data_IF_825306152652
#
_entry.id   IF_825306152652
#
_cell.length_a   1.000
_cell.length_b   1.000
_cell.length_c   1.000
_cell.angle_alpha   90.00
_cell.angle_beta   90.00
_cell.angle_gamma   90.00
#
_symmetry.space_group_name_H-M   'P 1'
#
loop_
_entity.id
_entity.type
_entity.pdbx_description
1 polymer ?
#
# COMPACT_ATOMS: atom_id res chain seq x y z
N UNK A 1 14.57 -11.86 8.14
CA UNK A 1 13.85 -13.42 7.20
C UNK A 1 12.31 -13.05 8.15
N UNK A 2 11.25 -12.42 7.40
CA UNK A 2 9.75 -12.24 7.89
C UNK A 2 8.52 -12.88 6.99
N UNK A 3 7.50 -12.87 7.44
CA UNK A 3 6.77 -13.17 6.23
C UNK A 3 5.49 -12.22 5.78
N UNK A 4 5.38 -11.80 4.52
CA UNK A 4 4.84 -10.83 4.27
C UNK A 4 3.49 -10.84 3.57
N UNK A 5 2.16 -10.28 3.79
CA UNK A 5 1.00 -10.48 2.86
C UNK A 5 0.88 -9.27 2.31
N UNK A 6 0.56 -9.81 0.84
CA UNK A 6 0.43 -8.12 -0.03
C UNK A 6 -0.48 -8.23 -0.57
N UNK A 7 -1.41 -6.98 -0.37
CA UNK A 7 -2.78 -6.83 -0.40
C UNK A 7 -2.98 -5.58 -2.13
N UNK A 8 -3.67 -6.06 -2.63
CA UNK A 8 -3.11 -5.81 -4.68
C UNK A 8 -1.86 -6.12 -5.42
N UNK A 9 -1.12 -7.23 -4.85
CA UNK A 9 -0.47 -7.92 -5.48
C UNK A 9 -0.14 -8.30 -6.64
N UNK A 10 -1.54 -8.00 -7.80
CA UNK A 10 -2.00 -7.99 -9.03
C UNK A 10 -0.72 -7.59 -9.98
N UNK A 11 -0.82 -5.92 -9.61
CA UNK A 11 0.04 -5.22 -10.72
C UNK A 11 1.13 -3.95 -9.70
N UNK A 12 1.08 -3.04 -10.75
CA UNK A 12 1.75 -1.87 -9.97
C UNK A 12 2.77 -2.10 -8.38
N UNK A 13 2.37 -1.39 -7.90
CA UNK A 13 2.96 -0.65 -6.43
C UNK A 13 3.24 -2.35 -6.08
N UNK A 14 1.87 -3.25 -5.58
CA UNK A 14 2.35 -4.48 -4.89
C UNK A 14 2.50 -5.22 -5.61
N UNK A 15 2.57 -5.44 -6.86
CA UNK A 15 3.76 -6.52 -7.86
C UNK A 15 4.94 -6.22 -7.65
N UNK A 16 5.81 -4.81 -7.76
CA UNK A 16 7.26 -4.67 -7.76
C UNK A 16 7.57 -5.13 -6.19
N UNK A 17 6.38 -4.54 -5.04
CA UNK A 17 6.71 -5.23 -3.61
C UNK A 17 7.10 -6.59 -3.37
N UNK A 18 6.00 -7.11 -3.98
CA UNK A 18 6.39 -9.15 -3.83
C UNK A 18 7.93 -9.29 -4.61
N UNK A 19 7.63 -8.60 -5.94
CA UNK A 19 9.49 -9.14 -6.60
C UNK A 19 10.36 -8.60 -5.50
N UNK A 20 10.76 -7.49 -4.82
CA UNK A 20 11.43 -7.11 -3.98
C UNK A 20 11.32 -7.90 -2.83
N UNK A 21 10.33 -8.34 -2.22
CA UNK A 21 10.55 -9.21 -0.97
C UNK A 21 10.88 -10.66 -1.06
N UNK A 22 10.33 -11.05 -2.32
CA UNK A 22 11.23 -12.53 -2.76
C UNK A 22 12.60 -12.23 -2.50
N UNK A 23 13.50 -11.06 -3.27
CA UNK A 23 14.61 -11.09 -3.53
C UNK A 23 15.39 -10.90 -2.36
N UNK A 24 14.82 -10.22 -1.26
CA UNK A 24 15.33 -10.08 -0.30
C UNK A 24 15.04 -11.44 0.58
N UNK A 25 14.79 -12.56 0.60
CA UNK A 25 14.04 -13.50 1.04
C UNK A 25 13.36 -13.70 2.44
N UNK A 26 12.35 -13.05 1.62
CA UNK A 26 11.19 -12.82 2.42
C UNK A 26 9.97 -14.27 2.18
N UNK A 27 9.19 -14.56 2.98
CA UNK A 27 8.21 -15.35 2.30
C UNK A 27 7.08 -14.22 2.26
N UNK A 28 6.47 -14.34 0.85
CA UNK A 28 6.11 -13.53 0.55
C UNK A 28 4.46 -14.04 0.15
N UNK A 29 3.49 -13.52 0.44
CA UNK A 29 1.79 -13.95 0.46
C UNK A 29 1.70 -12.97 -0.56
N UNK A 30 0.77 -13.15 -1.53
CA UNK A 30 0.25 -12.38 -2.92
C UNK A 30 -1.07 -12.45 -2.79
N UNK A 31 -1.77 -11.67 -2.40
CA UNK A 31 -3.52 -11.77 -2.42
C UNK A 31 -3.88 -10.93 -3.53
N UNK A 32 -4.39 -11.75 -4.14
CA UNK A 32 -5.23 -10.89 -5.90
C UNK A 32 -6.41 -11.15 -5.96
N UNK A 33 -7.05 -10.39 -6.34
CA UNK A 33 -9.00 -10.59 -6.87
C UNK A 33 -9.18 -11.30 -8.29
N UNK A 34 -7.96 -11.02 -9.28
CA UNK A 34 -8.02 -11.68 -10.73
C UNK A 34 -6.83 -12.65 -10.38
N UNK A 35 -7.22 -14.00 -11.13
CA UNK A 35 -6.85 -15.21 -11.39
C UNK A 35 -5.81 -14.98 -12.34
N UNK A 36 -6.00 -14.28 -13.27
CA UNK A 36 -5.09 -13.74 -14.55
C UNK A 36 -3.59 -13.73 -14.06
N UNK A 37 -3.32 -12.96 -12.57
CA UNK A 37 -2.07 -12.65 -11.68
C UNK A 37 -1.29 -13.64 -11.62
N UNK A 38 -2.49 -15.13 -11.41
CA UNK A 38 -1.85 -15.91 -10.32
C UNK A 38 -0.48 -16.88 -10.79
N UNK A 39 -0.52 -17.12 -12.34
CA UNK A 39 1.09 -17.64 -13.20
C UNK A 39 1.79 -17.24 -12.88
N UNK A 40 2.13 -15.60 -12.83
CA UNK A 40 3.53 -14.62 -12.88
C UNK A 40 3.40 -15.02 -11.30
N UNK A 41 2.98 -14.76 -10.55
CA UNK A 41 3.52 -14.69 -8.99
C UNK A 41 4.10 -16.08 -8.51
N UNK A 42 3.18 -16.85 -8.62
CA UNK A 42 3.52 -18.03 -8.52
C UNK A 42 5.02 -18.93 -8.96
N UNK A 43 5.02 -18.36 -10.48
CA UNK A 43 6.34 -18.63 -11.22
C UNK A 43 7.58 -18.20 -10.37
N UNK A 44 7.40 -16.51 -9.74
CA UNK A 44 8.20 -15.78 -9.06
C UNK A 44 8.62 -16.29 -7.59
N UNK A 45 7.91 -16.85 -6.73
CA UNK A 45 7.74 -17.77 -5.69
C UNK A 45 7.16 -17.12 -5.20
N UNK A 46 5.95 -17.05 -5.21
CA UNK A 46 5.06 -15.82 -3.99
C UNK A 46 4.18 -17.73 -4.13
N UNK A 47 3.33 -17.31 -2.80
CA UNK A 47 2.32 -17.92 -2.61
C UNK A 47 1.21 -17.07 -2.62
N UNK A 48 0.23 -17.68 -3.37
CA UNK A 48 -0.85 -16.63 -4.31
C UNK A 48 -2.25 -17.43 -3.24
N UNK A 49 -2.82 -16.14 -3.10
CA UNK A 49 -4.40 -16.71 -2.47
C UNK A 49 -5.28 -15.54 -2.96
N UNK A 50 -5.88 -16.01 -3.67
CA UNK A 50 -7.50 -15.53 -4.50
C UNK A 50 -8.40 -14.93 -3.82
N UNK A 51 -9.10 -14.06 -3.99
CA UNK A 51 -10.07 -13.24 -3.00
C UNK A 51 -11.03 -11.82 -3.35
N UNK A 52 -12.16 -11.31 -2.62
CA UNK A 52 -11.81 -10.05 -3.14
C UNK A 52 -11.77 -9.15 -1.31
N UNK A 53 -11.20 -8.70 -1.51
CA UNK A 53 -10.79 -7.59 -0.07
C UNK A 53 -12.25 -6.49 0.08
N UNK A 54 -13.13 -6.59 -0.49
CA UNK A 54 -14.23 -6.28 -0.25
C UNK A 54 -15.06 -6.95 0.68
N UNK A 55 -14.63 -8.30 0.66
CA UNK A 55 -15.48 -9.20 1.13
C UNK A 55 -14.98 -9.62 2.64
N UNK A 56 -15.01 -9.16 3.75
CA UNK A 56 -14.64 -9.25 5.09
C UNK A 56 -14.72 -10.71 5.06
N UNK A 57 -15.31 -11.85 4.92
CA UNK A 57 -15.01 -13.26 5.28
C UNK A 57 -13.08 -13.55 4.49
N UNK A 58 -13.28 -13.07 3.26
CA UNK A 58 -11.61 -13.53 2.43
C UNK A 58 -10.68 -12.97 2.88
N UNK A 59 -10.76 -11.65 3.82
CA UNK A 59 -9.89 -11.12 4.65
C UNK A 59 -9.71 -11.67 5.52
N UNK A 60 -11.08 -11.65 6.39
CA UNK A 60 -10.67 -12.64 7.93
C UNK A 60 -9.90 -14.04 7.46
N UNK A 61 -10.53 -15.06 7.02
CA UNK A 61 -9.68 -16.14 6.89
C UNK A 61 -8.37 -16.14 6.54
N UNK A 62 -7.63 -15.49 5.22
CA UNK A 62 -6.68 -15.33 4.36
C UNK A 62 -5.91 -14.87 5.90
N UNK A 63 -6.14 -14.13 6.80
CA UNK A 63 -5.34 -13.21 7.93
C UNK A 63 -4.95 -14.15 9.20
N UNK A 64 -6.58 -15.15 9.23
CA UNK A 64 -6.66 -16.30 10.40
C UNK A 64 -5.40 -17.52 10.23
N UNK A 65 -5.15 -17.45 8.91
CA UNK A 65 -4.31 -18.92 8.13
C UNK A 65 -3.07 -18.16 8.06
N UNK A 66 -2.61 -17.28 8.62
CA UNK A 66 -1.14 -17.17 8.57
C UNK A 66 -0.21 -16.23 10.12
N UNK A 67 0.81 -16.27 10.42
CA UNK A 67 1.16 -16.10 11.57
C UNK A 67 1.12 -14.46 11.67
N UNK A 68 0.47 -14.29 13.03
CA UNK A 68 0.24 -12.68 13.27
C UNK A 68 1.23 -12.19 13.47
N UNK A 69 2.63 -12.09 13.08
CA UNK A 69 3.78 -11.93 13.41
C UNK A 69 4.13 -11.35 11.81
N UNK A 70 3.45 -11.64 11.04
CA UNK A 70 3.41 -10.99 9.48
C UNK A 70 3.26 -9.60 9.37
N UNK A 71 3.93 -9.57 8.25
CA UNK A 71 3.79 -7.92 7.74
C UNK A 71 2.50 -7.77 7.11
N UNK A 72 1.94 -6.77 7.04
CA UNK A 72 0.48 -6.60 6.46
C UNK A 72 0.87 -5.48 5.23
N UNK A 73 0.68 -5.25 4.17
CA UNK A 73 1.09 -4.30 3.00
C UNK A 73 -0.20 -4.18 2.47
N UNK A 74 -1.17 -3.08 2.32
CA UNK A 74 -2.04 -2.74 1.72
C UNK A 74 -1.81 -1.46 0.73
N UNK A 75 -1.62 -2.28 -0.76
CA UNK A 75 -1.73 -1.62 -1.77
C UNK A 75 -2.85 -1.42 -2.58
N UNK A 76 -3.75 -1.93 -2.52
CA UNK A 76 -5.28 -1.54 -2.96
C UNK A 76 -5.66 -0.39 -3.05
N UNK A 77 -6.99 -0.64 -3.86
CA UNK A 77 -7.41 1.02 -4.61
C UNK A 77 -8.21 0.77 -5.45
N UNK A 78 -8.94 1.79 -5.57
CA UNK A 78 -9.78 1.52 -6.80
C UNK A 78 -11.36 1.82 -6.38
N UNK A 79 -12.84 2.36 -6.77
CA UNK A 79 -13.54 2.00 -6.30
C UNK A 79 -13.92 1.64 -4.75
N UNK A 80 -14.78 0.42 -4.31
CA UNK A 80 -15.26 0.09 -3.19
C UNK A 80 -14.15 -0.15 -2.59
N UNK A 81 -13.15 -0.56 -3.31
CA UNK A 81 -11.75 -1.20 -2.47
C UNK A 81 -11.06 -0.17 -1.39
N UNK A 82 -10.84 0.92 -2.20
CA UNK A 82 -10.48 2.25 -1.16
C UNK A 82 -11.04 2.28 0.01
N UNK A 83 -12.21 2.44 -0.02
CA UNK A 83 -12.98 2.07 1.46
C UNK A 83 -12.82 0.47 1.93
N UNK A 84 -14.06 0.08 1.56
CA UNK A 84 -14.65 -1.32 2.05
C UNK A 84 -13.16 -2.25 2.34
N UNK A 85 -12.52 -1.91 1.20
CA UNK A 85 -11.70 -3.26 1.10
C UNK A 85 -10.40 -3.25 2.31
N UNK A 86 -9.83 -1.91 2.70
CA UNK A 86 -8.98 -1.44 3.55
C UNK A 86 -9.39 -1.78 4.89
N UNK A 87 -10.61 -1.09 5.37
CA UNK A 87 -11.13 -1.45 6.25
C UNK A 87 -11.71 -2.60 7.03
N UNK A 88 -12.21 -3.39 5.88
CA UNK A 88 -11.53 -4.97 6.26
C UNK A 88 -10.37 -5.50 6.15
N UNK A 89 -9.37 -5.00 5.92
CA UNK A 89 -7.73 -5.59 6.05
C UNK A 89 -7.29 -5.29 7.84
N UNK A 90 -7.98 -3.52 7.87
CA UNK A 90 -7.66 -3.25 9.59
C UNK A 90 -8.34 -3.90 10.58
N UNK A 91 -9.66 -4.13 10.36
CA UNK A 91 -10.90 -4.89 11.30
C UNK A 91 -10.62 -6.08 11.56
N UNK A 92 -9.81 -6.96 10.53
CA UNK A 92 -9.77 -8.46 10.78
C UNK A 92 -8.12 -8.35 10.76
N UNK A 93 -7.26 -7.44 11.20
CA UNK A 93 -5.41 -7.43 11.26
C UNK A 93 -5.85 -6.98 12.91
N UNK A 94 -6.39 -6.40 13.71
CA UNK A 94 -7.25 -6.43 14.87
C UNK A 94 -7.67 -7.00 15.55
N UNK A 95 -8.74 -7.72 14.83
CA UNK A 95 -9.39 -8.74 15.93
C UNK A 95 -8.56 -10.15 15.80
N UNK A 96 -7.43 -10.01 14.90
CA UNK A 96 -6.34 -10.99 14.68
C UNK A 96 -5.07 -11.17 15.76
N UNK A 97 -5.19 -10.00 16.30
CA UNK A 97 -4.08 -9.22 17.25
C UNK A 97 -2.67 -9.15 16.33
N UNK A 98 -2.68 -9.66 15.24
CA UNK A 98 -1.66 -8.70 14.15
C UNK A 98 -1.15 -7.02 14.67
N UNK A 99 0.16 -6.55 14.21
CA UNK A 99 0.47 -5.77 14.48
C UNK A 99 0.98 -4.73 13.61
N UNK A 100 1.74 -5.24 12.37
CA UNK A 100 2.36 -4.33 11.44
C UNK A 100 1.39 -4.03 10.42
N UNK A 101 1.67 -2.98 9.66
CA UNK A 101 0.58 -2.68 8.79
C UNK A 101 1.15 -1.41 8.18
N UNK A 102 1.79 -1.53 6.90
CA UNK A 102 2.24 -0.18 5.85
C UNK A 102 0.80 -0.17 4.67
N UNK A 103 0.05 1.24 4.96
CA UNK A 103 -1.05 1.18 4.25
C UNK A 103 -0.38 2.63 2.66
N UNK A 104 -0.71 1.85 1.62
CA UNK A 104 -1.00 3.01 0.83
C UNK A 104 -1.69 3.98 0.37
N UNK A 105 -1.66 5.48 0.41
CA UNK A 105 -3.15 5.75 0.14
C UNK A 105 -2.71 7.28 -0.86
N UNK A 106 -2.44 8.21 -0.47
CA UNK A 106 -2.00 9.42 -1.90
C UNK A 106 -2.02 10.91 -0.97
N UNK A 107 -1.07 11.55 -1.56
CA UNK A 107 -0.29 12.77 -1.34
C UNK A 107 -2.12 13.55 -0.98
N UNK A 108 -3.09 13.58 -1.90
CA UNK A 108 -4.38 14.12 -1.71
C UNK A 108 -4.97 13.74 -0.74
N UNK A 109 -4.99 13.01 0.09
CA UNK A 109 -5.34 12.37 1.57
C UNK A 109 -5.40 13.38 2.81
N UNK A 110 -6.73 13.40 3.07
CA UNK A 110 -6.33 14.54 4.71
C UNK A 110 -6.40 16.16 4.05
N UNK A 111 -5.22 16.28 4.90
CA UNK A 111 -4.72 17.26 5.47
C UNK A 111 -3.84 17.97 3.79
N UNK A 112 -3.42 16.80 3.06
CA UNK A 112 -3.17 16.87 0.97
C UNK A 112 -4.20 17.35 0.68
N UNK A 113 -5.53 17.45 0.54
CA UNK A 113 -6.40 17.68 -0.18
C UNK A 113 -6.44 18.94 -0.54
N UNK A 114 -5.75 20.12 0.58
CA UNK A 114 -6.00 21.66 0.18
C UNK A 114 -5.04 21.93 -1.22
N UNK A 115 -3.87 21.22 -1.39
CA UNK A 115 -3.09 21.39 -2.35
C UNK A 115 -3.42 20.71 -3.87
N UNK A 116 -4.95 19.94 -3.84
CA UNK A 116 -5.01 19.03 -5.21
C UNK A 116 -5.58 20.24 -6.07
N UNK A 117 -5.60 20.24 -7.39
CA UNK A 117 -6.22 20.96 -8.19
C UNK A 117 -7.05 20.59 -8.21
N UNK A 118 -7.99 21.45 -9.08
CA UNK A 118 -9.77 21.46 -9.29
C UNK A 118 -9.91 20.13 -9.88
N UNK A 119 -8.91 19.96 -11.12
CA UNK A 119 -9.00 18.74 -12.02
C UNK A 119 -8.81 17.27 -11.22
N UNK A 120 -7.78 17.72 -10.52
CA UNK A 120 -7.50 16.09 -9.68
C UNK A 120 -8.69 16.05 -9.02
N UNK A 121 -9.66 16.66 -7.99
CA UNK A 121 -10.49 17.35 -6.96
C UNK A 121 -12.20 15.92 -8.07
N UNK A 122 -11.70 16.49 -9.27
CA UNK A 122 -12.86 16.25 -9.99
C UNK A 122 -12.58 14.42 -10.86
N UNK A 123 -11.43 14.32 -10.73
CA UNK A 123 -11.14 12.95 -11.24
C UNK A 123 -11.22 12.21 -10.07
N UNK A 124 -10.48 12.01 -9.06
CA UNK A 124 -9.95 11.12 -8.02
C UNK A 124 -10.63 11.70 -6.77
N UNK A 125 -11.05 12.63 -6.71
CA UNK A 125 -11.79 13.34 -5.16
C UNK A 125 -12.34 11.83 -4.36
N UNK A 126 -13.43 11.37 -5.13
CA UNK A 126 -14.26 10.38 -4.11
C UNK A 126 -13.44 9.18 -3.57
N UNK A 127 -12.27 8.72 -4.38
CA UNK A 127 -10.76 8.37 -4.36
C UNK A 127 -10.31 8.33 -3.07
N UNK A 128 -9.50 9.95 -3.21
CA UNK A 128 -8.92 10.37 -2.38
C UNK A 128 -9.87 10.32 -0.90
N UNK A 129 -11.21 11.12 -0.66
CA UNK A 129 -12.07 11.30 0.37
C UNK A 129 -11.95 9.38 0.88
N UNK A 130 -12.50 8.42 0.45
CA UNK A 130 -12.00 6.89 0.87
C UNK A 130 -10.60 6.78 1.60
N UNK A 131 -9.80 6.91 1.22
CA UNK A 131 -8.71 6.91 1.46
C UNK A 131 -8.23 7.76 2.84
N UNK A 132 -8.64 8.87 2.77
CA UNK A 132 -9.11 9.64 3.75
C UNK A 132 -9.56 9.18 4.92
N UNK A 133 -10.92 8.73 4.77
CA UNK A 133 -11.63 7.82 5.75
C UNK A 133 -10.91 6.39 6.45
N UNK A 134 -10.21 6.00 5.82
CA UNK A 134 -9.54 4.87 6.09
C UNK A 134 -8.18 5.54 6.85
N UNK A 135 -7.63 6.61 6.85
CA UNK A 135 -6.38 7.01 7.55
C UNK A 135 -6.84 6.99 8.77
N UNK A 136 -7.71 8.13 8.96
CA UNK A 136 -8.44 8.60 10.16
C UNK A 136 -8.78 7.04 10.91
N UNK A 137 -9.69 6.23 9.99
CA UNK A 137 -9.72 4.75 11.13
C UNK A 137 -8.50 4.49 11.25
N UNK A 138 -7.85 3.79 10.23
CA UNK A 138 -6.18 3.06 10.66
C UNK A 138 -5.27 4.45 12.21
N UNK A 139 -5.44 5.60 12.47
CA UNK A 139 -4.72 6.01 13.26
C UNK A 139 -5.44 5.91 14.33
N UNK A 140 -6.46 5.56 14.48
CA UNK A 140 -7.44 5.14 15.86
C UNK A 140 -7.13 3.77 16.57
N UNK A 141 -6.57 3.15 15.14
CA UNK A 141 -6.02 1.22 15.56
C UNK A 141 -5.12 1.20 16.77
N UNK A 142 -5.18 -0.14 16.65
CA UNK A 142 -3.92 -0.79 17.60
C UNK A 142 -2.85 -1.25 17.61
N UNK A 143 -2.72 -0.52 15.94
CA UNK A 143 -1.69 -1.36 14.96
C UNK A 143 -0.33 -0.38 15.02
N UNK A 144 0.39 -1.06 14.21
CA UNK A 144 1.75 -0.45 14.25
C UNK A 144 1.43 -0.05 12.98
N UNK A 145 1.31 1.27 12.35
CA UNK A 145 0.54 1.40 11.23
C UNK A 145 1.73 2.40 10.86
N UNK A 146 2.19 2.43 9.42
CA UNK A 146 2.93 3.51 8.58
C UNK A 146 1.89 4.16 7.32
N UNK A 147 1.91 4.95 7.52
CA UNK A 147 0.85 5.38 5.93
C UNK A 147 1.55 6.03 5.01
N UNK A 148 2.27 5.56 3.63
CA UNK A 148 2.34 6.42 2.72
C UNK A 148 1.55 6.81 1.99
N UNK A 149 1.76 8.21 1.67
CA UNK A 149 1.29 8.65 0.63
C UNK A 149 1.55 9.08 -0.53
N UNK A 150 2.10 7.96 -1.59
CA UNK A 150 2.99 8.61 -2.76
C UNK A 150 2.19 10.07 -3.41
N UNK A 151 3.07 10.60 -4.21
CA UNK A 151 2.64 11.89 -4.73
C UNK A 151 2.36 10.79 -6.57
N UNK A 152 2.07 11.69 -7.34
CA UNK A 152 1.48 11.54 -8.90
C UNK A 152 2.22 9.97 -9.12
N UNK A 153 1.82 8.64 -10.00
CA UNK A 153 2.69 7.95 -9.72
C UNK A 153 2.65 7.26 -11.16
N UNK A 154 3.82 7.10 -11.82
CA UNK A 154 4.75 7.03 -12.88
C UNK A 154 4.96 5.39 -13.16
N UNK A 155 4.76 4.63 -14.13
CA UNK A 155 5.38 3.34 -14.96
C UNK A 155 6.56 3.82 -15.32
N UNK A 156 7.54 3.80 -14.58
CA UNK A 156 8.78 3.75 -15.23
C UNK A 156 9.82 3.35 -14.21
N UNK A 157 11.07 2.52 -14.59
CA UNK A 157 11.95 2.11 -13.73
C UNK A 157 12.07 3.03 -12.34
N UNK A 158 12.42 1.99 -11.08
CA UNK A 158 13.23 2.95 -10.10
C UNK A 158 13.88 3.93 -10.28
N UNK A 159 13.97 5.55 -9.71
CA UNK A 159 15.04 6.14 -10.12
C UNK A 159 16.00 6.24 -8.91
N UNK A 160 15.71 5.84 -7.29
CA UNK A 160 16.36 5.79 -6.37
C UNK A 160 16.61 7.21 -5.73
N UNK A 161 15.77 7.92 -6.43
CA UNK A 161 16.36 9.19 -5.63
C UNK A 161 14.50 9.88 -4.81
N UNK A 162 14.21 8.60 -4.41
CA UNK A 162 12.68 8.97 -4.21
C UNK A 162 12.89 9.97 -2.21
N UNK A 163 12.46 10.59 -1.92
CA UNK A 163 12.72 10.96 -0.64
C UNK A 163 11.23 10.92 0.54
N UNK A 164 11.16 10.61 1.24
CA UNK A 164 10.21 10.71 2.77
C UNK A 164 10.48 11.72 3.04
N UNK A 165 8.78 12.26 3.17
CA UNK A 165 8.64 13.77 3.88
C UNK A 165 7.27 13.47 4.87
N UNK A 166 7.17 14.65 5.83
CA UNK A 166 6.21 14.50 6.48
C UNK A 166 4.71 15.20 6.20
N UNK A 167 5.13 16.73 5.72
CA UNK A 167 4.08 17.45 4.33
C UNK A 167 4.11 16.88 3.41
N UNK A 168 2.61 17.32 3.54
CA UNK A 168 2.37 16.82 1.60
C UNK A 168 2.97 17.86 0.80
N UNK A 169 3.30 17.10 -0.03
CA UNK A 169 3.90 17.83 -1.34
C UNK A 169 3.35 17.19 -2.65
N UNK A 170 2.94 18.28 -3.43
CA UNK A 170 2.57 17.49 -4.86
C UNK A 170 4.01 17.42 -5.73
N UNK A 171 4.01 16.09 -6.45
CA UNK A 171 5.18 15.83 -7.31
C UNK A 171 4.65 14.67 -8.08
N UNK A 172 5.91 14.08 -8.02
CA UNK A 172 5.79 12.54 -9.21
C UNK A 172 6.85 11.18 -8.02
N UNK A 173 6.70 10.13 -8.41
CA UNK A 173 7.35 9.43 -8.34
C UNK A 173 6.83 8.10 -8.39
N UNK A 174 8.05 6.95 -8.94
CA UNK A 174 7.45 5.72 -9.49
C UNK A 174 6.74 4.80 -8.87
N UNK A 175 6.28 3.49 -9.16
CA UNK A 175 5.53 2.43 -8.70
C UNK A 175 6.57 1.51 -7.80
N UNK A 176 7.75 1.72 -8.57
CA UNK A 176 8.78 0.62 -8.21
C UNK A 176 9.97 1.34 -6.52
N UNK A 177 9.88 2.96 -6.76
CA UNK A 177 10.39 3.54 -5.36
C UNK A 177 9.96 3.64 -4.40
N UNK A 178 7.86 3.52 -4.70
CA UNK A 178 6.96 3.38 -3.35
C UNK A 178 7.69 1.73 -3.14
N UNK A 179 7.75 0.56 -3.57
CA UNK A 179 7.36 -0.26 -3.06
C UNK A 179 9.17 -0.88 -2.77
N UNK A 180 10.17 -0.25 -3.29
CA UNK A 180 11.76 0.14 -2.75
C UNK A 180 11.39 0.97 -1.18
N UNK A 181 10.43 1.66 -0.76
CA UNK A 181 10.41 2.35 0.35
C UNK A 181 9.48 1.90 1.54
N UNK A 182 8.63 0.84 0.90
CA UNK A 182 7.48 0.12 2.03
C UNK A 182 8.56 -1.24 2.17
N UNK A 183 9.55 -1.72 1.31
CA UNK A 183 10.48 -2.57 2.03
C UNK A 183 11.45 -1.98 3.06
N UNK A 184 11.74 -0.83 2.60
CA UNK A 184 13.02 -0.54 3.50
C UNK A 184 12.68 -0.28 5.17
N UNK A 185 11.27 0.51 5.16
CA UNK A 185 10.27 0.69 6.11
C UNK A 185 9.64 -0.44 6.90
N UNK A 186 9.41 -2.04 6.58
CA UNK A 186 8.36 -2.34 6.83
C UNK A 186 8.82 -2.80 8.44
N UNK A 187 9.92 -2.81 8.67
CA UNK A 187 10.25 -3.24 9.92
C UNK A 187 10.79 -2.11 11.02
N UNK A 188 10.84 -1.44 10.39
CA UNK A 188 11.46 -0.10 10.87
C UNK A 188 10.84 0.77 11.80
N UNK A 189 11.15 0.27 13.38
CA UNK A 189 10.52 0.87 14.18
C UNK A 189 10.25 2.48 14.23
N UNK A 190 10.88 2.90 13.80
CA UNK A 190 10.81 4.81 13.83
C UNK A 190 9.68 4.90 12.84
N UNK A 191 9.06 4.31 11.89
CA UNK A 191 7.91 4.85 11.55
C UNK A 191 7.18 4.69 11.95
N UNK A 192 6.92 3.61 12.56
CA UNK A 192 5.43 3.18 13.42
C UNK A 192 4.87 3.99 13.76
N UNK A 193 3.30 4.70 13.62
CA UNK A 193 2.00 5.45 13.74
C UNK A 193 2.51 7.15 12.93
N UNK A 194 3.22 6.63 11.84
CA UNK A 194 3.59 7.80 11.21
C UNK A 194 3.24 8.13 9.74
N UNK A 195 2.84 8.96 9.56
CA UNK A 195 2.50 9.28 7.60
C UNK A 195 3.62 10.15 7.04
N UNK A 196 3.66 9.81 5.77
CA UNK A 196 4.38 9.99 4.97
C UNK A 196 4.51 10.45 3.64
N UNK A 197 4.86 11.65 3.16
CA UNK A 197 4.85 11.72 1.41
C UNK A 197 6.12 11.35 1.13
N UNK A 198 5.67 11.01 -0.25
CA UNK A 198 6.95 9.98 -0.90
C UNK A 198 6.89 10.63 -2.42
N UNK A 199 7.93 11.47 -2.57
CA UNK A 199 7.93 12.13 -4.23
C UNK A 199 9.49 11.50 -4.09
N UNK A 200 9.62 12.00 -5.57
CA UNK A 200 11.12 12.10 -6.44
C UNK A 200 11.11 13.68 -6.94
N UNK A 201 12.00 14.35 -6.32
CA UNK A 201 12.14 15.92 -6.75
C UNK A 201 13.28 15.65 -8.28
N UNK A 202 13.55 14.61 -8.19
CA UNK A 202 14.22 14.51 -9.61
C UNK A 202 13.14 14.09 -11.12
N UNK A 203 11.88 13.83 -10.79
CA UNK A 203 10.99 13.73 -11.96
C UNK A 203 10.17 15.22 -11.77
N UNK A 204 9.41 15.54 -12.84
CA UNK A 204 8.77 17.01 -12.84
C UNK A 204 7.55 16.60 -14.16
N UNK A 205 6.30 17.19 -14.09
CA UNK A 205 5.29 17.15 -14.78
C UNK A 205 5.28 17.41 -16.65
N UNK A 206 6.98 17.75 -16.35
CA UNK A 206 7.32 18.44 -17.66
C UNK A 206 7.97 17.09 -18.63
N UNK A 207 8.03 16.25 -18.18
CA UNK A 207 9.14 15.12 -18.70
C UNK A 207 8.11 14.69 -20.59
N UNK A 208 8.85 15.13 -21.42
CA UNK A 208 7.83 14.51 -22.35
C UNK A 208 8.31 13.03 -22.60
#
# INVERSE_FOLDING_TARGET
MSQWIVFGAGKGIGYHLVQYGLQQGHQVIAFIRHAKYKTRLTQIGAQVIEGDACQYSDIKNTLADISNNSIIFSTIGGKSADLTGNLNIIKSAEMLNMRRLLLVTSVGCSDGWKYLSSKAKALFGMSIRHKSMVECYLKTSSLDYTILRPAGLLNLPATGNHQRIQLPQIGLVTRQDIAIELSNIAENKLTYQQTYTVIDPSLSFNMK
#
